data_IF_030954150985
#
_entry.id   IF_030954150985
#
_cell.length_a   1.000
_cell.length_b   1.000
_cell.length_c   1.000
_cell.angle_alpha   90.00
_cell.angle_beta   90.00
_cell.angle_gamma   90.00
#
_symmetry.space_group_name_H-M   'P 1'
#
loop_
_entity.id
_entity.type
_entity.pdbx_description
1 polymer ?
#
# COMPACT_ATOMS: atom_id res chain seq x y z
N UNK A 1 20.60 30.35 6.64
CA UNK A 1 19.15 30.75 6.50
C UNK A 1 18.13 30.37 6.09
N UNK A 2 16.81 29.47 5.98
CA UNK A 2 16.06 28.89 4.84
C UNK A 2 15.20 30.22 4.28
N UNK A 3 15.33 30.34 3.24
CA UNK A 3 14.98 31.55 2.33
C UNK A 3 13.15 31.45 1.70
N UNK A 4 12.42 32.04 2.40
CA UNK A 4 10.78 32.10 2.49
C UNK A 4 10.42 32.96 1.25
N UNK A 5 9.62 32.48 0.00
CA UNK A 5 8.92 33.68 -0.56
C UNK A 5 7.82 33.36 -1.09
N UNK A 6 6.78 34.42 -1.43
CA UNK A 6 5.81 34.46 -1.75
C UNK A 6 4.74 34.70 -2.78
N UNK A 7 4.48 33.96 -3.39
CA UNK A 7 3.96 34.07 -5.02
C UNK A 7 2.51 33.67 -5.21
N UNK A 8 2.05 34.69 -6.49
CA UNK A 8 0.88 34.47 -6.97
C UNK A 8 0.33 33.89 -8.72
N UNK A 9 -0.09 33.16 -8.56
CA UNK A 9 -0.48 32.74 -10.29
C UNK A 9 -1.68 31.90 -10.14
N UNK A 10 -2.42 32.08 -11.91
CA UNK A 10 -3.94 31.38 -11.94
C UNK A 10 -3.68 30.14 -11.02
N UNK A 11 -2.67 29.43 -11.35
CA UNK A 11 -2.77 28.30 -10.84
C UNK A 11 -1.65 27.73 -9.75
N UNK A 12 -1.93 27.14 -8.51
CA UNK A 12 -0.64 26.43 -7.97
C UNK A 12 0.65 25.92 -8.79
N UNK A 13 0.48 25.41 -10.04
CA UNK A 13 1.79 25.17 -10.58
C UNK A 13 2.28 26.33 -11.19
N UNK A 14 1.66 27.67 -11.88
CA UNK A 14 2.17 28.70 -11.98
C UNK A 14 2.49 30.08 -11.29
N UNK A 15 2.05 29.31 -9.85
CA UNK A 15 2.71 30.54 -8.54
C UNK A 15 3.92 29.98 -8.12
N UNK A 16 4.00 28.19 -8.23
CA UNK A 16 5.36 27.51 -7.80
C UNK A 16 6.43 27.75 -9.15
N UNK A 17 6.15 27.85 -10.47
CA UNK A 17 6.97 27.91 -11.80
C UNK A 17 8.00 29.50 -11.27
N UNK A 18 7.16 30.14 -11.05
CA UNK A 18 7.47 31.47 -10.64
C UNK A 18 8.31 31.86 -9.13
N UNK A 19 7.98 31.07 -8.22
CA UNK A 19 8.92 31.05 -6.79
C UNK A 19 10.66 30.17 -7.03
N UNK A 20 10.44 29.27 -8.03
CA UNK A 20 11.45 28.84 -8.09
C UNK A 20 12.01 29.25 -9.08
N UNK A 21 11.74 30.18 -10.17
CA UNK A 21 12.89 31.37 -11.11
C UNK A 21 13.04 32.18 -9.92
N UNK A 22 12.57 32.56 -9.05
CA UNK A 22 13.11 33.47 -8.19
C UNK A 22 13.99 33.19 -7.18
N UNK A 23 13.79 31.96 -6.96
CA UNK A 23 14.87 31.23 -5.81
C UNK A 23 16.05 31.04 -6.74
N UNK A 24 15.72 30.72 -7.85
CA UNK A 24 17.62 30.20 -8.82
C UNK A 24 17.60 28.37 -8.07
N UNK A 25 16.40 27.87 -7.77
CA UNK A 25 16.44 26.23 -7.24
C UNK A 25 15.56 25.76 -8.22
N UNK A 26 15.64 24.32 -8.24
CA UNK A 26 14.70 23.02 -9.02
C UNK A 26 13.12 23.21 -7.90
N UNK A 27 12.57 22.43 -9.28
CA UNK A 27 11.29 22.07 -7.97
C UNK A 27 11.54 21.30 -6.90
N UNK A 28 12.34 20.17 -7.10
CA UNK A 28 12.55 19.15 -5.66
C UNK A 28 13.34 20.11 -4.87
N UNK A 29 13.93 21.30 -4.67
CA UNK A 29 14.58 21.65 -3.33
C UNK A 29 13.69 22.88 -2.56
N UNK A 30 12.38 22.75 -3.04
CA UNK A 30 11.53 23.72 -2.26
C UNK A 30 10.47 22.52 -1.95
N UNK A 31 10.06 23.37 -0.57
CA UNK A 31 8.66 22.94 0.05
C UNK A 31 7.82 23.85 -0.27
N UNK A 32 6.17 23.64 -0.40
CA UNK A 32 5.99 24.80 -0.62
C UNK A 32 4.15 24.45 0.16
N UNK A 33 3.55 25.38 0.07
CA UNK A 33 2.57 25.29 1.25
C UNK A 33 1.34 26.06 0.26
N UNK A 34 0.08 25.81 0.41
CA UNK A 34 -0.82 26.61 -0.53
C UNK A 34 -1.90 27.72 0.54
N UNK A 35 -1.44 28.87 0.85
CA UNK A 35 -2.50 29.51 1.42
C UNK A 35 -3.95 30.09 0.77
N UNK A 36 -3.69 30.35 -0.64
CA UNK A 36 -5.31 30.16 -1.56
C UNK A 36 -5.42 29.53 -2.25
N UNK A 37 -6.62 28.42 -2.32
CA UNK A 37 -6.41 27.87 -3.45
C UNK A 37 -7.10 28.54 -5.10
N UNK A 38 -7.11 28.24 -6.08
CA UNK A 38 -7.45 29.02 -7.20
C UNK A 38 -8.98 28.81 -7.28
N UNK A 39 -10.02 29.65 -7.01
CA UNK A 39 -11.25 29.23 -7.92
C UNK A 39 -11.82 29.90 -9.17
N UNK A 40 -12.17 29.13 -10.06
CA UNK A 40 -12.44 29.53 -11.16
C UNK A 40 -14.38 29.83 -11.19
N UNK A 41 -14.65 31.73 -11.13
CA UNK A 41 -16.06 31.92 -10.86
C UNK A 41 -17.17 31.13 -12.11
N UNK A 42 -18.13 30.54 -11.29
CA UNK A 42 -18.98 29.82 -12.08
C UNK A 42 -19.86 30.78 -13.74
N UNK A 43 -19.44 30.76 -14.16
CA UNK A 43 -20.08 31.61 -15.77
C UNK A 43 -20.08 32.98 -16.02
N UNK A 44 -18.86 33.21 -15.76
CA UNK A 44 -18.05 34.23 -15.94
C UNK A 44 -18.78 35.83 -15.18
N UNK A 45 -19.40 35.86 -14.14
CA UNK A 45 -20.29 36.70 -13.12
C UNK A 45 -19.43 37.17 -12.28
N UNK A 46 -18.51 36.38 -11.65
CA UNK A 46 -17.81 36.22 -10.50
C UNK A 46 -16.27 35.95 -10.36
N UNK A 47 -15.70 37.00 -10.21
CA UNK A 47 -13.78 37.22 -10.13
C UNK A 47 -13.28 35.91 -9.42
N UNK A 48 -12.26 36.02 -10.46
CA UNK A 48 -10.96 34.86 -10.75
C UNK A 48 -9.76 35.12 -9.27
N UNK A 49 -10.31 34.30 -8.26
CA UNK A 49 -8.73 34.25 -6.90
C UNK A 49 -8.02 33.47 -7.50
N UNK A 50 -6.83 34.58 -7.31
CA UNK A 50 -5.52 33.86 -7.75
C UNK A 50 -5.03 33.00 -7.22
N UNK A 51 -4.15 31.72 -6.85
CA UNK A 51 -3.56 30.78 -5.97
C UNK A 51 -2.27 31.94 -5.05
N UNK A 52 -2.40 31.33 -3.77
CA UNK A 52 -1.23 32.21 -3.25
C UNK A 52 -0.32 30.97 -2.73
N UNK A 53 0.72 31.28 -2.97
CA UNK A 53 1.46 30.03 -2.23
C UNK A 53 2.73 30.48 -1.29
N UNK A 54 3.36 29.71 -0.30
CA UNK A 54 4.68 30.20 0.51
C UNK A 54 5.50 29.05 -0.05
N UNK A 55 6.98 29.59 -0.58
CA UNK A 55 8.03 28.74 -0.85
C UNK A 55 9.17 28.42 -0.38
N UNK A 56 9.16 27.71 0.24
CA UNK A 56 10.48 27.57 1.70
C UNK A 56 11.72 26.59 0.53
N UNK A 57 13.29 27.35 0.52
CA UNK A 57 13.66 26.30 0.46
C UNK A 57 14.13 25.38 1.10
N UNK A 58 14.57 24.34 0.91
CA UNK A 58 15.23 23.25 1.64
C UNK A 58 16.65 23.23 1.73
N UNK A 59 17.19 23.86 2.71
CA UNK A 59 18.60 23.33 2.93
C UNK A 59 19.29 21.97 2.38
N UNK A 60 19.82 21.78 1.26
CA UNK A 60 20.65 20.81 1.21
C UNK A 60 22.28 20.81 0.98
N UNK A 61 23.19 20.42 1.50
CA UNK A 61 24.70 20.53 1.87
C UNK A 61 24.82 19.57 0.68
N UNK A 62 25.75 19.79 0.23
CA UNK A 62 25.85 19.57 -1.06
C UNK A 62 26.83 17.76 -1.30
N UNK A 63 26.60 16.94 -2.03
CA UNK A 63 28.06 16.43 -2.13
C UNK A 63 27.10 15.35 -3.41
N UNK A 64 28.06 15.14 -4.61
CA UNK A 64 28.01 14.97 -5.99
C UNK A 64 27.56 13.52 -6.73
N UNK A 65 26.90 13.63 -7.86
CA UNK A 65 26.49 12.79 -8.89
C UNK A 65 27.78 11.32 -9.18
N UNK A 66 27.28 10.21 -9.79
CA UNK A 66 26.59 10.11 -10.87
C UNK A 66 25.63 8.61 -11.03
N UNK A 67 24.86 9.02 -12.08
CA UNK A 67 24.46 8.43 -13.52
C UNK A 67 24.55 6.83 -13.50
N UNK A 68 23.45 6.14 -13.28
CA UNK A 68 22.94 4.91 -13.64
C UNK A 68 21.75 4.57 -14.35
N UNK A 69 22.07 4.63 -15.95
CA UNK A 69 20.80 4.41 -16.79
C UNK A 69 19.97 3.06 -16.69
N UNK A 70 18.61 3.26 -16.70
CA UNK A 70 17.82 2.36 -17.20
C UNK A 70 18.05 1.60 -18.60
N UNK A 71 18.03 0.32 -18.29
CA UNK A 71 17.82 -0.77 -19.53
C UNK A 71 16.80 -1.77 -19.40
N UNK A 72 15.66 -1.70 -19.83
CA UNK A 72 14.80 -2.88 -19.72
C UNK A 72 15.05 -4.70 -18.74
N UNK A 73 14.16 -4.42 -17.93
CA UNK A 73 13.59 -6.12 -17.23
C UNK A 73 13.12 -6.89 -18.43
N UNK A 74 13.03 -7.88 -18.98
CA UNK A 74 12.13 -8.67 -19.54
C UNK A 74 12.07 -10.01 -18.50
N UNK A 75 10.91 -10.06 -18.12
CA UNK A 75 11.15 -11.28 -17.28
C UNK A 75 10.22 -12.41 -18.20
N UNK A 76 11.01 -13.35 -18.30
CA UNK A 76 10.52 -14.97 -18.36
C UNK A 76 11.13 -15.72 -17.42
N UNK A 77 10.55 -16.67 -17.20
CA UNK A 77 9.94 -17.56 -16.21
C UNK A 77 11.02 -18.86 -16.64
N UNK A 78 11.76 -19.80 -15.51
CA UNK A 78 11.29 -21.13 -15.90
C UNK A 78 12.37 -22.15 -15.19
N UNK A 79 12.00 -22.84 -13.70
CA UNK A 79 12.47 -24.18 -13.48
C UNK A 79 13.50 -24.27 -12.61
N UNK A 80 12.87 -25.05 -11.50
CA UNK A 80 13.40 -26.00 -10.30
C UNK A 80 14.46 -27.02 -11.07
N UNK A 81 15.48 -27.10 -10.80
CA UNK A 81 15.75 -29.01 -10.02
C UNK A 81 17.39 -28.95 -9.76
N UNK A 82 17.23 -28.97 -8.04
CA UNK A 82 18.20 -30.02 -7.85
C UNK A 82 20.00 -30.11 -7.22
N UNK A 83 20.21 -30.18 -6.90
CA UNK A 83 22.02 -30.78 -6.47
C UNK A 83 22.41 -29.66 -5.44
N UNK A 84 23.57 -29.96 -4.14
CA UNK A 84 23.08 -30.36 -3.52
C UNK A 84 23.91 -29.32 -1.98
N UNK A 85 23.61 -29.82 -0.75
CA UNK A 85 23.81 -29.37 0.23
C UNK A 85 25.42 -29.82 0.80
N UNK A 86 26.57 -29.38 1.06
CA UNK A 86 27.75 -29.97 1.08
C UNK A 86 28.71 -28.33 1.71
N UNK A 87 29.11 -28.50 2.94
CA UNK A 87 29.97 -27.86 3.87
C UNK A 87 31.11 -27.19 2.98
N UNK A 88 31.54 -26.46 3.62
CA UNK A 88 32.71 -26.00 4.41
C UNK A 88 33.02 -24.52 4.58
N UNK A 89 33.29 -24.28 5.73
CA UNK A 89 34.47 -22.92 6.23
C UNK A 89 34.41 -21.61 5.44
N UNK A 90 34.23 -20.66 6.80
CA UNK A 90 35.29 -19.56 6.84
C UNK A 90 35.62 -18.12 6.03
N UNK A 91 34.63 -17.38 5.91
CA UNK A 91 35.32 -16.14 5.82
C UNK A 91 34.92 -15.12 6.94
N UNK A 92 35.39 -14.67 7.90
CA UNK A 92 35.03 -13.26 8.33
C UNK A 92 35.90 -12.17 7.80
N UNK A 93 35.50 -10.78 7.64
CA UNK A 93 35.96 -9.90 8.42
C UNK A 93 34.91 -9.12 9.03
N UNK A 94 35.79 -8.77 10.20
CA UNK A 94 35.13 -7.34 11.04
C UNK A 94 35.32 -6.46 9.75
N UNK A 95 34.53 -4.98 10.05
CA UNK A 95 33.91 -4.10 10.56
C UNK A 95 32.45 -3.36 10.54
N UNK A 96 31.57 -2.73 11.09
CA UNK A 96 30.85 -2.69 12.22
C UNK A 96 29.60 -3.19 11.25
N UNK A 97 28.97 -4.43 11.07
CA UNK A 97 27.64 -5.26 11.09
C UNK A 97 27.29 -5.02 12.52
N UNK A 98 26.36 -4.13 13.01
CA UNK A 98 25.77 -4.36 14.32
C UNK A 98 24.81 -5.58 14.29
N UNK A 99 25.47 -6.65 15.49
CA UNK A 99 25.22 -8.21 15.53
C UNK A 99 23.86 -8.55 15.18
N UNK A 100 22.90 -9.34 14.65
CA UNK A 100 21.49 -9.46 14.62
C UNK A 100 21.00 -9.79 15.52
N UNK A 101 21.96 -10.02 16.82
CA UNK A 101 20.98 -10.18 18.08
C UNK A 101 21.07 -8.81 18.34
N UNK A 102 21.96 -7.72 18.57
CA UNK A 102 21.26 -6.44 18.62
C UNK A 102 19.84 -5.76 18.03
N UNK A 103 20.26 -5.67 16.92
CA UNK A 103 18.51 -5.26 16.26
C UNK A 103 17.58 -5.98 16.35
N UNK A 104 17.80 -7.60 17.08
CA UNK A 104 16.47 -8.08 17.45
C UNK A 104 15.91 -7.23 18.72
N UNK A 105 17.16 -7.12 19.94
CA UNK A 105 17.17 -6.55 21.26
C UNK A 105 16.41 -5.22 21.28
N UNK A 106 16.83 -4.32 20.13
CA UNK A 106 16.38 -3.27 20.34
C UNK A 106 14.43 -3.50 19.48
N UNK A 107 14.64 -4.57 18.38
CA UNK A 107 12.70 -4.62 17.87
C UNK A 107 12.16 -4.91 19.38
N UNK A 108 12.41 -5.77 20.77
CA UNK A 108 12.62 -6.27 21.27
C UNK A 108 11.64 -5.60 22.82
N UNK A 109 12.64 -4.35 22.86
CA UNK A 109 12.51 -3.32 23.58
C UNK A 109 11.50 -2.49 23.19
N UNK A 110 11.86 -2.07 21.74
CA UNK A 110 10.59 -1.09 20.97
C UNK A 110 8.76 -2.07 21.51
N UNK A 111 8.87 -3.03 21.26
CA UNK A 111 7.96 -3.36 21.09
C UNK A 111 7.23 -3.68 22.74
N UNK A 112 8.08 -4.09 23.51
CA UNK A 112 7.62 -3.64 24.95
C UNK A 112 7.44 -2.29 25.86
N UNK A 113 8.31 -1.23 24.62
CA UNK A 113 7.81 0.49 25.23
C UNK A 113 6.10 0.96 24.55
N UNK A 114 5.96 0.14 23.36
CA UNK A 114 4.55 0.11 22.73
C UNK A 114 4.01 -0.35 23.72
N UNK A 115 3.66 -1.39 23.98
CA UNK A 115 2.77 -2.67 24.79
C UNK A 115 2.38 -1.60 26.52
N UNK A 116 3.60 -1.37 27.03
CA UNK A 116 3.30 -0.89 28.02
C UNK A 116 2.67 0.61 27.89
N UNK A 117 2.87 0.94 27.44
CA UNK A 117 2.39 2.62 26.77
C UNK A 117 0.69 2.09 26.14
N UNK A 118 0.28 1.35 25.58
CA UNK A 118 -0.55 0.80 25.81
C UNK A 118 -1.33 -0.07 26.69
N UNK A 119 -1.04 -0.37 27.88
CA UNK A 119 -1.26 -1.53 29.05
C UNK A 119 -1.88 -2.47 28.58
N UNK A 120 -0.96 -3.62 27.68
CA UNK A 120 -1.68 -4.58 27.61
C UNK A 120 -0.37 -5.57 27.38
N UNK A 121 -0.74 -6.76 28.27
CA UNK A 121 -0.35 -7.58 28.00
C UNK A 121 0.03 -8.66 26.94
N UNK A 122 0.93 -8.62 26.46
CA UNK A 122 1.66 -9.40 25.51
C UNK A 122 2.52 -10.53 25.64
N UNK A 123 2.38 -11.66 25.32
CA UNK A 123 4.03 -12.60 25.57
C UNK A 123 3.86 -12.75 24.11
N UNK A 124 5.39 -13.43 24.03
CA UNK A 124 5.54 -13.72 22.19
C UNK A 124 6.65 -14.57 21.94
N UNK A 125 6.33 -15.04 21.04
CA UNK A 125 7.61 -16.13 20.99
C UNK A 125 8.06 -16.01 19.33
N UNK A 126 9.39 -16.24 19.39
CA UNK A 126 10.30 -15.95 18.17
C UNK A 126 10.85 -17.43 17.88
N UNK A 127 9.90 -17.10 16.17
CA UNK A 127 10.73 -18.49 15.13
C UNK A 127 11.72 -17.77 13.85
N UNK A 128 12.66 -18.67 13.49
CA UNK A 128 13.34 -18.40 12.57
C UNK A 128 12.43 -18.92 11.34
N UNK A 129 12.38 -17.97 10.17
CA UNK A 129 11.82 -18.38 9.05
C UNK A 129 12.79 -17.87 7.93
N UNK A 130 13.14 -18.59 6.73
CA UNK A 130 13.67 -18.68 5.27
C UNK A 130 13.50 -17.24 5.10
N UNK A 131 12.48 -16.06 4.90
CA UNK A 131 12.39 -14.54 4.98
C UNK A 131 12.49 -13.73 6.06
N UNK A 132 13.18 -14.41 6.81
CA UNK A 132 13.22 -13.44 8.18
C UNK A 132 12.75 -13.55 9.30
N UNK A 133 12.82 -12.96 10.80
CA UNK A 133 12.49 -13.80 11.95
C UNK A 133 10.90 -13.11 12.38
N UNK A 134 10.53 -14.42 12.53
CA UNK A 134 8.80 -13.88 12.99
C UNK A 134 8.45 -13.98 14.55
N UNK A 135 7.66 -13.00 14.56
CA UNK A 135 7.39 -12.96 16.10
C UNK A 135 5.67 -13.10 16.12
N UNK A 136 5.46 -13.88 16.93
CA UNK A 136 4.48 -14.75 16.96
C UNK A 136 3.56 -14.28 18.25
N UNK A 137 2.79 -13.13 18.36
CA UNK A 137 2.71 -12.93 19.69
C UNK A 137 1.32 -13.53 19.89
N UNK A 138 0.99 -13.80 21.55
CA UNK A 138 -0.17 -14.31 22.08
C UNK A 138 -0.20 -13.77 23.71
N UNK A 139 -1.68 -13.56 23.51
CA UNK A 139 -2.11 -12.66 25.13
C UNK A 139 -3.80 -12.67 25.03
N UNK A 140 -3.94 -12.01 26.01
CA UNK A 140 -5.12 -11.65 26.18
C UNK A 140 -5.40 -10.55 25.64
N UNK A 141 -6.52 -9.93 24.71
CA UNK A 141 -7.46 -8.77 24.36
C UNK A 141 -6.31 -8.24 23.09
N UNK A 142 -5.23 -9.62 21.98
CA UNK A 142 -4.56 -8.90 21.29
C UNK A 142 -5.67 -8.12 19.91
N UNK A 143 -6.73 -8.34 19.72
CA UNK A 143 -7.85 -7.71 19.28
C UNK A 143 -7.28 -6.67 18.78
N UNK A 144 -7.04 -5.67 19.82
CA UNK A 144 -6.79 -4.22 19.56
C UNK A 144 -5.52 -3.82 18.56
N UNK A 145 -4.43 -4.90 18.66
CA UNK A 145 -3.55 -4.82 17.83
C UNK A 145 -3.25 -5.45 16.37
N UNK A 146 -4.69 -5.98 16.29
CA UNK A 146 -5.06 -6.32 14.84
C UNK A 146 -5.30 -4.98 14.14
N UNK A 147 -6.39 -4.40 14.91
CA UNK A 147 -7.01 -3.24 14.23
C UNK A 147 -8.34 -3.53 13.14
N UNK A 148 -8.62 -2.16 12.45
CA UNK A 148 -9.35 -2.34 11.44
C UNK A 148 -9.03 -3.25 10.17
N UNK A 149 -9.25 -4.16 9.22
CA UNK A 149 -8.28 -4.80 8.46
C UNK A 149 -7.39 -5.36 8.56
N UNK A 150 -6.52 -5.51 9.91
CA UNK A 150 -5.20 -5.60 9.97
C UNK A 150 -3.87 -4.44 9.98
N UNK A 151 -4.23 -3.47 10.09
CA UNK A 151 -3.72 -2.08 9.64
C UNK A 151 -3.27 -1.79 10.85
N UNK A 152 -3.65 -2.13 12.33
CA UNK A 152 -2.28 -1.69 13.33
C UNK A 152 -1.28 -2.53 13.45
N UNK A 153 -1.29 -4.06 13.22
CA UNK A 153 -0.61 -5.20 13.07
C UNK A 153 0.59 -4.87 11.76
N UNK A 154 -0.07 -3.93 10.46
CA UNK A 154 0.81 -3.94 9.14
C UNK A 154 1.70 -2.86 9.75
N UNK A 155 1.07 -1.86 10.31
CA UNK A 155 1.77 -0.42 10.83
C UNK A 155 2.87 -0.60 12.18
N UNK A 156 2.28 -1.37 13.31
CA UNK A 156 3.18 -2.02 14.18
C UNK A 156 4.35 -2.56 13.66
N UNK A 157 4.60 -3.79 12.25
CA UNK A 157 5.48 -4.65 12.20
C UNK A 157 6.43 -3.48 11.24
N UNK A 158 6.08 -2.35 10.75
CA UNK A 158 6.68 -1.42 9.67
C UNK A 158 7.50 -0.36 10.84
N UNK A 159 6.35 -0.40 12.13
CA UNK A 159 7.77 1.00 13.03
C UNK A 159 8.68 -0.18 13.86
N UNK A 160 8.34 -1.56 13.75
CA UNK A 160 9.55 -2.35 14.83
C UNK A 160 10.60 -2.73 13.48
N UNK A 161 10.32 -3.00 12.27
CA UNK A 161 11.56 -3.44 11.15
C UNK A 161 12.08 -1.75 11.13
N UNK A 162 11.41 -0.77 11.08
CA UNK A 162 12.27 0.71 11.14
C UNK A 162 12.95 1.27 12.29
N UNK A 163 12.47 0.13 13.55
CA UNK A 163 13.51 0.44 14.81
C UNK A 163 14.22 -0.47 14.98
N UNK A 164 14.40 -1.69 14.52
CA UNK A 164 15.17 -2.67 14.44
C UNK A 164 16.73 -2.33 13.49
N UNK A 165 16.07 -1.69 12.67
CA UNK A 165 17.03 -1.61 11.49
C UNK A 165 18.31 0.28 11.23
N UNK A 166 17.20 0.80 12.51
CA UNK A 166 18.05 2.14 12.68
C UNK A 166 19.54 2.36 13.10
N UNK A 167 19.88 2.62 11.77
CA UNK A 167 21.55 2.93 11.34
C UNK A 167 21.92 1.60 11.20
N UNK A 168 21.71 0.90 10.24
CA UNK A 168 21.93 -0.53 9.81
C UNK A 168 21.94 0.05 8.39
N UNK A 169 22.69 0.59 7.49
CA UNK A 169 23.28 0.19 6.27
C UNK A 169 22.88 -0.98 5.12
N UNK A 170 23.95 -2.24 6.03
CA UNK A 170 24.30 -3.55 5.50
C UNK A 170 23.44 -4.54 6.66
N UNK A 171 23.17 -5.65 6.11
CA UNK A 171 22.13 -7.14 7.31
C UNK A 171 21.55 -6.25 8.13
N UNK A 172 20.19 -6.07 6.81
CA UNK A 172 19.40 -5.72 7.52
C UNK A 172 18.05 -6.90 8.19
N UNK A 173 17.92 -6.53 8.88
CA UNK A 173 16.91 -7.97 9.70
C UNK A 173 15.48 -7.71 9.33
N UNK A 174 14.92 -8.62 8.77
CA UNK A 174 13.42 -8.63 8.15
C UNK A 174 12.77 -9.28 9.28
N UNK A 175 12.03 -8.77 10.65
CA UNK A 175 10.70 -9.01 11.00
C UNK A 175 9.41 -9.12 10.89
N UNK A 176 8.81 -10.33 10.96
CA UNK A 176 7.44 -10.53 10.70
C UNK A 176 6.69 -10.86 11.97
N UNK A 177 5.41 -9.63 12.23
CA UNK A 177 4.64 -9.77 13.73
C UNK A 177 3.40 -10.52 13.01
N UNK A 178 3.60 -11.93 13.36
CA UNK A 178 1.75 -12.08 13.67
C UNK A 178 1.10 -12.27 14.76
N UNK A 179 0.05 -12.59 14.76
CA UNK A 179 -0.60 -12.56 16.00
C UNK A 179 -2.14 -14.12 15.54
N UNK A 180 -1.30 -14.95 16.62
CA UNK A 180 -2.22 -16.33 16.78
C UNK A 180 -2.68 -16.67 15.09
N UNK A 181 -1.80 -16.09 14.29
CA UNK A 181 -2.43 -17.29 13.07
C UNK A 181 -3.43 -15.79 12.13
N UNK A 182 -3.65 -14.75 12.17
CA UNK A 182 -4.48 -14.00 12.09
C UNK A 182 -4.54 -13.59 10.54
N UNK A 183 -3.58 -13.75 10.23
CA UNK A 183 -2.89 -13.31 8.87
C UNK A 183 -3.93 -14.66 7.96
N UNK A 184 -3.45 -15.48 8.09
CA UNK A 184 -4.34 -16.92 7.31
C UNK A 184 -5.35 -17.11 7.52
N UNK A 185 -6.12 -16.63 8.95
CA UNK A 185 -7.55 -17.20 9.24
C UNK A 185 -8.56 -15.91 8.46
N UNK A 186 -7.96 -14.48 8.19
CA UNK A 186 -8.26 -13.18 8.13
C UNK A 186 -8.62 -13.94 6.37
N UNK A 187 -7.56 -14.88 5.18
CA UNK A 187 -7.60 -14.67 4.46
C UNK A 187 -8.59 -15.82 3.73
N UNK A 188 -9.09 -16.99 4.87
CA UNK A 188 -9.74 -17.67 4.61
C UNK A 188 -11.22 -16.96 4.89
N UNK A 189 -11.14 -16.40 5.58
CA UNK A 189 -12.78 -15.35 6.18
C UNK A 189 -13.25 -14.77 4.90
N UNK A 190 -11.75 -13.84 4.36
CA UNK A 190 -12.28 -13.50 2.38
C UNK A 190 -12.65 -14.03 1.82
N UNK A 191 -12.11 -15.28 1.26
CA UNK A 191 -12.28 -16.00 0.54
C UNK A 191 -13.67 -16.13 0.77
N UNK A 192 -13.87 -17.33 1.87
CA UNK A 192 -15.38 -17.18 2.01
C UNK A 192 -16.40 -16.37 1.75
N UNK A 193 -16.21 -14.85 2.31
CA UNK A 193 -17.08 -14.23 1.83
C UNK A 193 -17.41 -13.72 0.63
N UNK A 194 -16.16 -13.69 -0.59
CA UNK A 194 -16.32 -13.73 -1.47
C UNK A 194 -17.20 -14.47 -2.75
N UNK A 195 -17.03 -15.81 -2.14
CA UNK A 195 -17.74 -16.69 -2.82
C UNK A 195 -19.48 -16.35 -2.39
N UNK A 196 -19.41 -16.17 -1.12
CA UNK A 196 -20.49 -15.75 -0.58
C UNK A 196 -21.40 -14.38 -1.25
N UNK A 197 -20.84 -13.97 -1.73
CA UNK A 197 -21.02 -12.48 -2.20
C UNK A 197 -21.40 -12.87 -3.82
N UNK A 198 -20.70 -13.71 -4.52
CA UNK A 198 -20.66 -14.39 -5.65
C UNK A 198 -22.37 -14.65 -5.67
N UNK A 199 -22.23 -15.41 -5.01
CA UNK A 199 -23.90 -16.42 -5.21
C UNK A 199 -24.91 -15.08 -5.37
N UNK A 200 -24.84 -14.39 -4.02
CA UNK A 200 -26.04 -13.96 -3.79
C UNK A 200 -25.92 -12.28 -5.08
N UNK A 201 -24.76 -12.14 -5.66
CA UNK A 201 -24.51 -11.36 -7.14
C UNK A 201 -25.83 -11.97 -8.42
N UNK A 202 -25.48 -13.27 -8.01
CA UNK A 202 -26.00 -13.99 -9.12
C UNK A 202 -27.47 -14.46 -8.89
N UNK A 203 -27.71 -14.53 -7.73
CA UNK A 203 -28.94 -14.77 -6.99
C UNK A 203 -29.80 -13.64 -7.57
N UNK A 204 -29.50 -12.15 -7.03
CA UNK A 204 -30.12 -10.71 -7.53
C UNK A 204 -29.81 -10.38 -8.89
N UNK A 205 -29.01 -10.55 -9.43
CA UNK A 205 -28.36 -10.19 -10.97
C UNK A 205 -28.33 -8.54 -10.77
N UNK A 206 -27.73 -8.03 -9.36
CA UNK A 206 -27.26 -6.65 -9.47
C UNK A 206 -25.83 -7.16 -8.81
N UNK A 207 -25.26 -5.99 -8.78
CA UNK A 207 -24.11 -5.73 -8.82
C UNK A 207 -24.04 -5.48 -6.87
N UNK A 208 -22.90 -6.31 -6.22
CA UNK A 208 -22.93 -5.66 -4.71
C UNK A 208 -21.37 -5.59 -4.91
N UNK A 209 -21.82 -4.47 -3.49
CA UNK A 209 -20.18 -3.22 -3.73
C UNK A 209 -20.03 -3.99 -1.93
N UNK A 210 -18.57 -4.08 -2.03
CA UNK A 210 -18.36 -4.47 -0.35
C UNK A 210 -17.87 -3.33 0.40
N UNK A 211 -17.57 -3.50 1.53
CA UNK A 211 -16.99 -2.59 2.78
C UNK A 211 -15.44 -1.70 2.25
N UNK A 212 -14.70 -0.81 2.23
CA UNK A 212 -13.45 -0.32 1.87
C UNK A 212 -12.19 -1.25 3.05
N UNK A 213 -11.88 -1.45 1.88
CA UNK A 213 -10.53 -2.44 2.56
C UNK A 213 -9.24 -2.12 1.84
N UNK A 214 -8.17 -2.83 2.36
CA UNK A 214 -6.83 -2.54 1.78
C UNK A 214 -6.35 -3.08 0.54
N UNK A 215 -5.18 -2.73 0.02
CA UNK A 215 -4.65 -3.48 -1.08
C UNK A 215 -4.84 -5.01 -1.34
N UNK A 216 -4.05 -5.57 -0.48
CA UNK A 216 -3.80 -7.22 -0.11
C UNK A 216 -5.20 -7.91 -0.07
N UNK A 217 -6.26 -7.26 0.80
CA UNK A 217 -7.53 -8.04 0.76
C UNK A 217 -8.41 -8.22 -0.27
N UNK A 218 -8.29 -6.91 -1.14
CA UNK A 218 -8.84 -6.60 -2.23
C UNK A 218 -8.22 -7.33 -3.66
N UNK A 219 -7.28 -7.78 -3.56
CA UNK A 219 -6.04 -8.79 -4.08
C UNK A 219 -6.74 -9.79 -3.97
N UNK A 220 -6.81 -10.66 -2.63
CA UNK A 220 -7.71 -12.02 -2.31
C UNK A 220 -8.53 -12.52 -2.38
N UNK A 221 -9.54 -11.01 -2.66
CA UNK A 221 -11.08 -11.49 -3.45
C UNK A 221 -10.95 -11.56 -4.74
N UNK A 222 -10.00 -10.45 -5.17
CA UNK A 222 -10.41 -10.61 -6.95
C UNK A 222 -9.86 -11.63 -7.34
N UNK A 223 -8.56 -12.66 -6.63
CA UNK A 223 -7.96 -14.07 -6.95
C UNK A 223 -8.82 -14.89 -6.55
N UNK A 224 -9.91 -14.88 -5.62
CA UNK A 224 -10.61 -16.48 -4.99
C UNK A 224 -12.08 -16.09 -6.10
N UNK A 225 -11.87 -15.10 -6.91
CA UNK A 225 -13.17 -14.79 -7.77
C UNK A 225 -12.44 -15.00 -9.52
N UNK A 226 -11.42 -15.29 -9.82
CA UNK A 226 -10.61 -15.50 -11.03
C UNK A 226 -11.42 -15.78 -12.15
N UNK A 227 -11.23 -17.28 -11.16
CA UNK A 227 -11.87 -18.30 -12.16
C UNK A 227 -13.35 -18.41 -12.43
N UNK A 228 -14.29 -17.47 -11.98
CA UNK A 228 -15.57 -17.86 -11.25
C UNK A 228 -16.43 -17.13 -12.98
N UNK A 229 -16.49 -18.03 -13.70
CA UNK A 229 -17.42 -17.40 -14.83
C UNK A 229 -18.81 -16.59 -14.79
N UNK A 230 -18.87 -16.68 -13.69
CA UNK A 230 -20.49 -15.93 -13.59
C UNK A 230 -20.56 -14.95 -12.81
N UNK A 231 -19.71 -14.43 -12.92
CA UNK A 231 -18.73 -12.98 -11.94
C UNK A 231 -17.96 -12.19 -12.67
N UNK A 232 -17.47 -11.06 -12.65
CA UNK A 232 -16.66 -10.40 -12.52
C UNK A 232 -16.34 -9.24 -11.44
N UNK A 233 -15.03 -9.07 -11.35
CA UNK A 233 -14.37 -8.13 -10.28
C UNK A 233 -14.04 -6.63 -10.73
N UNK A 234 -14.19 -6.07 -9.92
CA UNK A 234 -13.15 -4.89 -10.09
C UNK A 234 -13.31 -4.01 -8.92
N UNK A 235 -12.27 -3.05 -8.72
CA UNK A 235 -11.96 -1.95 -7.71
C UNK A 235 -12.30 -1.10 -8.15
N UNK A 236 -13.61 -0.22 -6.81
CA UNK A 236 -13.49 1.27 -6.74
C UNK A 236 -13.58 2.08 -5.84
N UNK A 237 -13.74 3.07 -6.83
CA UNK A 237 -13.33 4.38 -5.30
C UNK A 237 -11.89 4.64 -5.12
N UNK A 238 -11.53 5.72 -4.23
CA UNK A 238 -9.92 6.12 -3.77
C UNK A 238 -9.48 5.43 -2.66
N UNK A 239 -7.94 5.25 -2.20
CA UNK A 239 -7.53 4.93 -1.09
C UNK A 239 -7.92 6.23 0.00
N UNK A 240 -8.56 5.90 1.48
CA UNK A 240 -8.64 4.54 1.73
C UNK A 240 -10.03 4.08 1.62
N UNK A 241 -10.76 4.47 1.03
CA UNK A 241 -12.10 3.92 0.91
C UNK A 241 -12.66 3.88 -0.14
N UNK A 242 -11.15 2.96 -0.76
CA UNK A 242 -11.18 2.24 -2.05
C UNK A 242 -11.85 0.40 -1.88
N UNK A 243 -12.97 0.13 -2.06
CA UNK A 243 -13.41 -1.65 -2.29
C UNK A 243 -13.68 -2.31 -3.60
N UNK A 244 -14.10 -3.61 -3.26
CA UNK A 244 -14.38 -4.51 -4.96
C UNK A 244 -15.47 -4.32 -5.02
N UNK A 245 -15.98 -4.05 -6.31
CA UNK A 245 -17.47 -4.63 -6.87
C UNK A 245 -17.52 -5.68 -7.51
N UNK A 246 -18.45 -6.86 -7.28
CA UNK A 246 -18.72 -7.98 -7.48
C UNK A 246 -19.86 -8.15 -8.65
N UNK A 247 -19.62 -7.83 -9.72
CA UNK A 247 -21.06 -7.69 -10.89
C UNK A 247 -21.22 -9.00 -11.74
N UNK A 248 -22.49 -9.83 -11.22
CA UNK A 248 -22.86 -10.81 -12.34
C UNK A 248 -22.80 -10.85 -13.68
N UNK A 249 -22.06 -11.74 -14.10
CA UNK A 249 -22.47 -11.63 -15.88
C UNK A 249 -23.34 -12.49 -16.26
N UNK A 250 -24.56 -11.53 -16.94
CA UNK A 250 -25.69 -11.52 -17.50
C UNK A 250 -25.53 -12.64 -18.86
N UNK A 251 -25.63 -13.77 -18.16
CA UNK A 251 -25.91 -14.56 -19.68
C UNK A 251 -26.66 -13.68 -20.97
N UNK A 252 -25.94 -13.36 -22.12
CA UNK A 252 -26.87 -13.06 -22.97
C UNK A 252 -28.05 -13.66 -23.37
N UNK A 253 -28.67 -12.78 -22.86
CA UNK A 253 -30.12 -12.93 -22.98
C UNK A 253 -30.89 -13.27 -24.59
N UNK A 254 -30.54 -15.02 -25.07
CA UNK A 254 -30.73 -14.63 -26.78
C UNK A 254 -32.93 -14.22 -26.81
N UNK A 255 -33.43 -13.15 -26.35
CA UNK A 255 -34.10 -12.49 -26.20
C UNK A 255 -34.45 -10.92 -27.47
N UNK A 256 -33.22 -10.85 -28.34
CA UNK A 256 -33.69 -9.65 -29.59
C UNK A 256 -33.26 -10.15 -30.51
N UNK A 257 -33.48 -11.63 -30.85
CA UNK A 257 -33.14 -12.03 -32.48
C UNK A 257 -34.79 -12.27 -32.70
N UNK A 258 -35.92 -12.12 -31.92
CA UNK A 258 -37.65 -12.64 -32.24
C UNK A 258 -38.13 -11.35 -32.55
N UNK A 259 -37.78 -9.93 -31.95
CA UNK A 259 -38.83 -8.92 -32.59
C UNK A 259 -38.65 -8.38 -33.90
N UNK A 260 -37.72 -8.92 -34.81
CA UNK A 260 -37.06 -8.37 -36.05
C UNK A 260 -37.58 -8.81 -37.25
N UNK A 261 -37.92 -10.42 -36.81
CA UNK A 261 -38.41 -11.08 -37.86
C UNK A 261 -40.07 -11.14 -37.66
N UNK A 262 -41.10 -10.78 -37.17
CA UNK A 262 -42.90 -10.28 -36.94
C UNK A 262 -42.42 -9.55 -37.98
N UNK A 263 -41.42 -8.27 -38.03
CA UNK A 263 -41.50 -7.13 -39.70
C UNK A 263 -41.51 -7.58 -41.14
N UNK A 264 -41.20 -9.06 -41.57
CA UNK A 264 -40.57 -8.80 -42.16
C UNK A 264 -41.83 -9.66 -43.20
N UNK A 265 -43.09 -10.59 -42.59
CA UNK A 265 -44.20 -11.24 -43.21
C UNK A 265 -45.13 -10.71 -42.85
N UNK A 266 -45.41 -9.43 -43.26
CA UNK A 266 -46.53 -8.73 -43.59
C UNK A 266 -46.47 -7.63 -44.70
N UNK A 267 -45.80 -7.71 -45.66
CA UNK A 267 -45.42 -7.30 -46.64
C UNK A 267 -45.89 -9.03 -48.15
#
# INVERSE_FOLDING_TARGET
>A
MAQVVETTGKTVAEALASAVKQLGCTENDVDYEVLEAPSKGFLGLFGVKPAKIKVTQKEMAAEAAPAVTVEDVKVDNSSAADVPVESAEKVEPAEPTVPVEEQLARAEKFLREVFEAMNIEVTWKQSEAEDGVVFNLEGENLGILIGKHGQTLDSLQYLVNLAANRGVAEGRVRIIIDIEGYRARREETLMRLAGHLAEKACRIGEEVHLEPMNRHERKIIHMALQDNRRVSTYSAGDEPRRYVVIVPRRRRSRRRDYEVQERYNED
#
